data_IF_415023696158
#
_entry.id   IF_415023696158
#
_cell.length_a   1.000
_cell.length_b   1.000
_cell.length_c   1.000
_cell.angle_alpha   90.00
_cell.angle_beta   90.00
_cell.angle_gamma   90.00
#
_symmetry.space_group_name_H-M   'P 1'
#
loop_
_entity.id
_entity.type
_entity.pdbx_description
1 polymer ?
#
# COMPACT_ATOMS: atom_id res chain seq x y z
N UNK A 1 7.19 3.40 23.63
CA UNK A 1 6.34 4.56 22.63
C UNK A 1 5.90 4.02 21.65
N UNK A 2 4.84 4.88 21.50
CA UNK A 2 3.52 4.22 20.37
C UNK A 2 3.94 3.95 18.98
N UNK A 3 3.44 3.17 18.87
CA UNK A 3 3.73 2.72 17.03
C UNK A 3 3.06 3.22 16.69
N UNK A 4 4.01 4.69 15.09
CA UNK A 4 2.87 5.49 14.09
C UNK A 4 1.57 4.25 13.48
N UNK A 5 0.83 4.64 12.97
CA UNK A 5 -0.44 4.03 12.34
C UNK A 5 0.21 2.92 11.38
N UNK A 6 0.93 3.66 10.09
CA UNK A 6 1.44 2.76 9.12
C UNK A 6 2.13 1.98 10.05
N UNK A 7 3.07 1.74 10.98
CA UNK A 7 3.48 0.68 11.66
C UNK A 7 2.85 -0.76 11.92
N UNK A 8 1.52 0.30 12.15
CA UNK A 8 0.46 -1.00 12.83
C UNK A 8 0.08 -1.92 11.95
N UNK A 9 -0.22 -0.96 10.88
CA UNK A 9 -0.62 -1.53 9.36
C UNK A 9 0.30 -2.45 8.88
N UNK A 10 1.33 -2.14 8.99
CA UNK A 10 2.51 -2.99 8.81
C UNK A 10 2.14 -4.21 9.87
N UNK A 11 2.27 -3.78 11.23
CA UNK A 11 2.52 -5.01 11.28
C UNK A 11 1.00 -6.20 11.63
N UNK A 12 -0.03 -5.94 11.07
CA UNK A 12 -1.24 -6.65 10.74
C UNK A 12 -1.19 -6.77 9.43
N UNK A 13 -0.13 -6.42 8.48
CA UNK A 13 0.53 -7.75 7.34
C UNK A 13 0.98 -8.61 7.79
N UNK A 14 2.12 -8.82 8.69
CA UNK A 14 2.80 -9.80 9.23
C UNK A 14 2.06 -10.08 9.44
N UNK A 15 1.22 -9.90 10.79
CA UNK A 15 0.15 -10.77 11.71
C UNK A 15 -0.64 -12.45 10.76
N UNK A 16 -0.97 -11.54 9.44
CA UNK A 16 -1.83 -12.46 8.57
C UNK A 16 -1.23 -13.59 8.23
N UNK A 17 0.02 -13.77 8.39
CA UNK A 17 0.51 -15.16 8.82
C UNK A 17 0.45 -15.93 6.61
N UNK A 18 0.75 -14.79 5.68
CA UNK A 18 0.44 -15.12 4.28
C UNK A 18 1.98 -15.97 3.71
N UNK A 19 1.41 -16.85 2.74
CA UNK A 19 2.92 -17.47 2.36
C UNK A 19 3.32 -16.57 1.20
N UNK A 20 4.64 -16.06 1.40
CA UNK A 20 5.16 -14.64 0.45
C UNK A 20 6.21 -14.31 1.66
N UNK A 21 6.72 -13.34 1.22
CA UNK A 21 7.83 -12.70 1.72
C UNK A 21 7.62 -11.13 1.28
N UNK A 22 7.49 -10.41 2.49
CA UNK A 22 7.69 -8.88 2.78
C UNK A 22 8.70 -8.50 3.78
N UNK A 23 8.87 -7.38 3.30
CA UNK A 23 9.58 -6.81 3.86
C UNK A 23 9.80 -4.95 3.73
N UNK A 24 9.86 -4.38 4.60
CA UNK A 24 9.60 -2.95 4.90
C UNK A 24 10.96 -2.18 4.31
N UNK A 25 10.82 -1.17 4.09
CA UNK A 25 12.30 -0.12 2.87
C UNK A 25 12.34 0.98 3.74
N UNK A 26 12.91 1.60 4.23
CA UNK A 26 12.74 2.77 5.01
C UNK A 26 14.08 3.51 3.99
N UNK A 27 14.01 4.36 3.40
CA UNK A 27 14.99 5.16 2.00
C UNK A 27 15.25 6.58 2.59
N UNK A 28 16.16 7.30 2.71
CA UNK A 28 16.45 8.25 3.35
C UNK A 28 16.79 8.90 1.83
N UNK A 29 17.52 8.54 0.83
CA UNK A 29 17.64 8.93 -0.36
C UNK A 29 17.03 8.91 -1.78
N UNK A 30 16.07 8.19 -1.47
CA UNK A 30 15.14 8.19 -2.79
C UNK A 30 13.51 8.96 -2.24
N UNK A 31 13.34 9.90 -2.68
CA UNK A 31 11.95 10.43 -2.65
C UNK A 31 10.50 9.82 -3.11
N UNK A 32 9.98 8.81 -2.33
CA UNK A 32 8.34 8.48 -2.44
C UNK A 32 8.33 7.15 -2.82
N UNK A 33 9.91 6.51 -2.54
CA UNK A 33 9.68 5.19 -2.40
C UNK A 33 8.25 4.97 -1.74
N UNK A 34 8.01 2.87 -1.72
CA UNK A 34 6.82 2.64 -0.80
C UNK A 34 7.62 2.29 0.33
N UNK A 35 6.81 1.79 1.02
CA UNK A 35 6.98 1.49 2.67
C UNK A 35 7.13 -0.17 2.08
N UNK A 36 6.77 -0.99 1.57
CA UNK A 36 6.94 -2.32 1.96
C UNK A 36 7.22 -2.98 0.28
N UNK A 37 7.67 -3.64 0.35
CA UNK A 37 8.43 -4.80 -0.81
C UNK A 37 7.61 -6.17 -0.68
N UNK A 38 6.57 -6.31 -1.68
CA UNK A 38 5.95 -7.60 -1.19
C UNK A 38 5.97 -8.86 -2.31
N UNK A 39 6.79 -10.25 -2.07
CA UNK A 39 6.62 -11.11 -3.13
C UNK A 39 5.65 -12.33 -2.96
N UNK A 40 4.24 -12.47 -3.64
CA UNK A 40 3.65 -13.88 -3.19
C UNK A 40 2.93 -14.22 -4.68
N UNK A 41 2.60 -15.44 -4.75
CA UNK A 41 1.62 -15.54 -5.98
C UNK A 41 2.62 -15.52 -7.01
N UNK A 42 4.29 -15.83 -6.58
CA UNK A 42 5.10 -15.33 -8.16
C UNK A 42 4.99 -14.01 -8.51
N UNK A 43 4.78 -13.14 -7.80
CA UNK A 43 4.28 -11.86 -7.95
C UNK A 43 4.74 -10.60 -7.12
N UNK A 44 5.80 -9.71 -7.43
CA UNK A 44 6.51 -8.99 -6.83
C UNK A 44 5.63 -7.46 -7.02
N UNK A 45 5.31 -6.63 -5.62
CA UNK A 45 4.82 -5.75 -5.67
C UNK A 45 4.90 -4.91 -4.37
N UNK A 46 5.13 -3.52 -4.75
CA UNK A 46 4.85 -2.39 -3.92
C UNK A 46 3.51 -1.72 -3.02
N UNK A 47 3.85 -1.85 -1.68
CA UNK A 47 2.69 -1.14 -1.01
C UNK A 47 3.22 0.12 -0.53
N UNK A 48 2.51 1.61 -0.51
CA UNK A 48 2.64 2.28 0.35
C UNK A 48 1.62 2.40 1.37
N UNK A 49 1.33 2.23 2.53
CA UNK A 49 0.73 2.17 3.56
C UNK A 49 0.23 3.86 4.21
N UNK A 50 -0.93 4.09 3.93
CA UNK A 50 -1.72 4.96 4.58
C UNK A 50 -2.62 4.84 5.62
N UNK A 51 -2.52 5.42 7.08
CA UNK A 51 -3.45 5.50 8.30
C UNK A 51 -3.79 6.68 8.54
N UNK A 52 -5.05 7.30 7.75
CA UNK A 52 -5.43 8.04 8.15
C UNK A 52 -6.85 8.85 6.71
N UNK A 53 -7.75 9.59 7.28
CA UNK A 53 -8.99 10.02 7.03
C UNK A 53 -8.80 11.76 6.19
N UNK A 54 -7.23 12.02 5.74
CA UNK A 54 -7.26 12.89 5.13
C UNK A 54 -8.02 12.99 3.44
N UNK A 55 -7.89 14.07 3.25
CA UNK A 55 -7.99 14.31 1.66
C UNK A 55 -7.01 13.65 0.75
N UNK A 56 -7.57 12.94 0.33
CA UNK A 56 -6.20 12.45 -1.25
C UNK A 56 -5.23 11.69 -0.04
N UNK A 57 -5.60 11.48 0.78
CA UNK A 57 -4.70 10.07 1.76
C UNK A 57 -3.74 10.29 2.23
N UNK A 58 -2.82 11.63 2.16
CA UNK A 58 -2.07 12.22 2.83
C UNK A 58 -0.80 12.34 1.81
N UNK A 59 -1.08 11.77 0.26
CA UNK A 59 -0.07 11.08 -0.53
C UNK A 59 0.60 12.29 -1.41
N UNK A 60 2.02 11.97 -1.47
CA UNK A 60 2.63 13.06 -1.84
C UNK A 60 2.69 13.09 -3.15
N UNK A 61 3.51 14.17 -4.07
CA UNK A 61 4.00 13.93 -5.38
C UNK A 61 4.85 13.48 -5.50
N UNK A 62 5.58 13.21 -4.92
CA UNK A 62 7.26 12.21 -4.97
C UNK A 62 6.31 10.69 -4.58
N UNK A 63 5.52 10.42 -4.03
CA UNK A 63 5.14 9.58 -4.05
C UNK A 63 4.30 8.92 -5.20
N UNK A 64 3.58 9.49 -5.50
CA UNK A 64 2.70 9.32 -7.11
C UNK A 64 3.88 9.29 -8.17
N UNK A 65 4.58 10.37 -8.37
CA UNK A 65 5.31 10.19 -9.24
C UNK A 65 6.47 8.84 -9.30
N UNK A 66 7.21 7.99 -7.98
CA UNK A 66 7.36 6.42 -7.85
C UNK A 66 6.98 6.10 -8.63
N UNK A 67 5.53 5.68 -8.50
CA UNK A 67 4.21 4.91 -8.70
C UNK A 67 4.80 4.91 -10.46
N UNK A 68 4.22 6.45 -11.04
CA UNK A 68 4.43 6.70 -12.40
C UNK A 68 4.96 5.87 -12.70
N UNK A 69 6.56 6.64 -12.50
CA UNK A 69 7.87 5.45 -13.56
C UNK A 69 7.96 4.50 -13.06
N UNK A 70 7.50 3.63 -12.20
CA UNK A 70 7.18 2.18 -11.89
C UNK A 70 6.72 1.52 -12.78
N UNK A 71 5.13 1.74 -12.60
CA UNK A 71 4.52 1.39 -13.53
C UNK A 71 4.65 1.32 -15.00
N UNK A 72 5.38 2.19 -15.55
CA UNK A 72 5.39 2.73 -16.85
C UNK A 72 6.53 1.57 -17.00
N UNK A 73 7.58 1.05 -16.46
CA UNK A 73 8.37 0.61 -17.41
C UNK A 73 7.82 -1.08 -16.21
N UNK A 74 6.78 -1.39 -15.78
CA UNK A 74 5.80 -2.50 -15.98
C UNK A 74 5.74 -3.37 -14.63
N UNK A 75 6.40 -1.94 -13.49
CA UNK A 75 6.34 -2.49 -12.25
C UNK A 75 4.77 -2.26 -11.67
N UNK A 76 4.81 -3.28 -10.82
CA UNK A 76 3.10 -3.12 -9.66
C UNK A 76 3.45 -2.84 -8.40
N UNK A 77 2.68 -1.55 -8.13
CA UNK A 77 2.79 -0.68 -7.34
C UNK A 77 1.25 -0.29 -6.62
N UNK A 78 0.74 -0.08 -5.50
CA UNK A 78 -0.32 0.04 -4.77
C UNK A 78 -0.24 0.97 -3.56
N UNK A 79 -1.57 1.97 -3.25
CA UNK A 79 -1.44 2.08 -2.13
C UNK A 79 -2.15 1.52 -1.20
N UNK A 80 -1.91 1.32 0.02
CA UNK A 80 -2.93 0.68 1.00
C UNK A 80 -3.25 1.65 2.23
N UNK A 81 -4.54 2.06 1.95
CA UNK A 81 -5.08 3.14 3.32
C UNK A 81 -5.72 1.81 4.03
N UNK A 82 -5.85 2.66 5.40
CA UNK A 82 -6.21 2.06 6.65
C UNK A 82 -7.17 4.09 7.08
N UNK A 83 -8.50 3.65 7.09
CA UNK A 83 -9.10 5.10 7.57
C UNK A 83 -8.85 4.62 9.26
N UNK A 84 -9.36 6.33 10.02
CA UNK A 84 -9.04 5.77 11.29
C UNK A 84 -11.07 6.12 11.71
N UNK A 85 -11.54 6.57 11.20
CA UNK A 85 -13.17 6.79 11.30
C UNK A 85 -13.53 6.44 10.28
N UNK A 86 -13.55 6.23 9.26
CA UNK A 86 -14.28 6.30 7.92
C UNK A 86 -14.04 5.18 6.96
N UNK A 87 -12.92 4.94 6.60
CA UNK A 87 -12.87 4.64 5.27
C UNK A 87 -12.90 3.41 5.23
N UNK A 88 -12.29 2.00 6.21
CA UNK A 88 -12.29 0.63 6.16
C UNK A 88 -10.61 0.41 5.33
N UNK A 89 -10.51 -0.13 4.90
CA UNK A 89 -9.76 -0.78 4.23
C UNK A 89 -9.53 -0.26 2.61
N UNK A 90 -9.10 0.65 1.76
CA UNK A 90 -8.80 1.23 0.57
C UNK A 90 -7.83 0.40 -0.07
N UNK A 91 -7.85 -0.05 -1.56
CA UNK A 91 -6.72 -0.16 -2.33
C UNK A 91 -6.65 0.70 -3.45
N UNK A 92 -5.72 1.92 -3.59
CA UNK A 92 -5.55 2.90 -4.56
C UNK A 92 -3.95 2.03 -5.74
N UNK A 93 -4.40 2.94 -6.94
CA UNK A 93 -3.28 2.97 -7.60
C UNK A 93 -3.26 4.38 -8.47
N UNK A 94 -2.01 4.75 -8.59
CA UNK A 94 -1.49 5.95 -9.55
C UNK A 94 -2.46 5.87 -11.28
N UNK A 95 -3.43 6.50 -11.34
CA UNK A 95 -3.44 6.75 -12.24
C UNK A 95 -2.93 7.57 -13.66
N UNK A 96 -2.43 8.44 -12.64
CA UNK A 96 -1.58 9.62 -14.06
C UNK A 96 -1.08 11.04 -12.87
N UNK A 97 -0.31 12.00 -13.50
CA UNK A 97 0.05 12.94 -12.62
C UNK A 97 -1.14 13.23 -11.53
N UNK A 98 -0.96 13.45 -10.24
CA UNK A 98 -1.81 14.28 -9.65
C UNK A 98 -3.03 13.22 -9.67
N UNK A 99 -3.16 11.93 -9.94
CA UNK A 99 -4.49 11.16 -9.58
C UNK A 99 -4.00 9.89 -8.86
N UNK A 100 -5.35 9.16 -8.43
CA UNK A 100 -5.28 8.08 -7.68
C UNK A 100 -6.66 7.48 -8.22
N UNK A 101 -6.59 6.11 -8.12
CA UNK A 101 -7.95 5.73 -8.73
C UNK A 101 -8.09 4.30 -7.82
N UNK A 102 -9.25 4.32 -6.71
CA UNK A 102 -9.84 3.01 -6.51
C UNK A 102 -10.03 2.02 -6.61
N UNK A 103 -8.75 0.73 -5.95
CA UNK A 103 -8.71 -0.42 -6.90
C UNK A 103 -10.35 -1.53 -6.15
N UNK A 104 -10.50 -1.35 -4.97
CA UNK A 104 -10.67 -1.70 -4.20
C UNK A 104 -11.56 -1.26 -2.58
N UNK A 105 -12.43 -1.76 -2.23
CA UNK A 105 -12.58 -1.36 -0.56
C UNK A 105 -13.40 -2.34 -0.02
N UNK A 106 -13.12 -2.60 1.20
CA UNK A 106 -13.52 -3.55 2.40
C UNK A 106 -13.40 -2.86 3.60
N UNK A 107 -14.14 -3.65 4.53
CA UNK A 107 -14.53 -3.83 5.96
C UNK A 107 -12.50 -3.55 6.48
N UNK A 108 -12.51 -3.08 7.81
CA UNK A 108 -11.40 -3.20 8.25
C UNK A 108 -11.49 -4.28 8.80
N UNK A 109 -10.67 -5.62 8.61
CA UNK A 109 -10.66 -6.73 9.08
C UNK A 109 -9.19 -7.69 8.54
N UNK A 110 -8.55 -8.61 9.35
CA UNK A 110 -8.04 -9.32 8.72
C UNK A 110 -8.37 -10.32 7.17
N UNK A 111 -9.19 -10.78 7.34
CA UNK A 111 -10.32 -11.06 6.33
C UNK A 111 -10.04 -10.73 4.83
N UNK A 112 -10.49 -9.09 4.85
CA UNK A 112 -10.38 -8.34 4.00
C UNK A 112 -9.28 -8.03 3.53
N UNK A 113 -8.43 -7.45 4.58
CA UNK A 113 -6.65 -6.97 4.33
C UNK A 113 -5.87 -8.08 3.50
N UNK A 114 -6.06 -9.84 3.57
CA UNK A 114 -5.84 -10.68 2.71
C UNK A 114 -6.09 -10.03 1.49
N UNK A 115 -7.61 -10.57 1.63
CA UNK A 115 -8.11 -10.36 0.04
C UNK A 115 -7.36 -9.30 -0.83
N UNK A 116 -7.05 -8.05 -0.09
CA UNK A 116 -6.77 -6.85 -0.99
C UNK A 116 -5.22 -7.64 -1.56
N UNK A 117 -4.77 -7.98 -0.36
CA UNK A 117 -3.26 -8.22 -0.77
C UNK A 117 -3.30 -9.40 -2.28
N UNK A 118 -4.18 -10.53 -2.24
CA UNK A 118 -4.41 -11.72 -3.36
C UNK A 118 -5.06 -10.59 -4.63
N UNK A 119 -5.53 -9.34 -3.97
CA UNK A 119 -5.35 -8.09 -5.45
C UNK A 119 -4.45 -8.15 -6.21
N UNK A 120 -3.36 -7.18 -5.34
CA UNK A 120 -2.47 -7.20 -5.42
C UNK A 120 -1.44 -8.16 -6.81
N UNK A 121 -1.74 -9.12 -5.68
CA UNK A 121 -1.06 -10.65 -6.26
C UNK A 121 -1.33 -11.32 -7.70
N UNK A 122 -2.45 -10.65 -8.06
CA UNK A 122 -3.14 -11.14 -9.36
C UNK A 122 -2.75 -10.08 -10.42
N UNK A 123 -2.13 -8.98 -10.41
CA UNK A 123 -2.19 -7.96 -10.87
C UNK A 123 -0.79 -7.80 -11.76
#
# INVERSE_FOLDING_TARGET
MALKRESKLWKRIKDLNIKGYFFRVESKTINGIPDVCCAMNGKVFWLELKSNDLKNYGISKWQINWHIEYQKHGGISFFLASGVKHRGLELLRVKGPGAVKLVARSSDNATSLRKLLNICASG
#
